data_IF_109521602725
#
_entry.id   IF_109521602725
#
_cell.length_a   1.000
_cell.length_b   1.000
_cell.length_c   1.000
_cell.angle_alpha   90.00
_cell.angle_beta   90.00
_cell.angle_gamma   90.00
#
_symmetry.space_group_name_H-M   'P 1'
#
loop_
_entity.id
_entity.type
_entity.pdbx_description
1 polymer ?
#
# COMPACT_ATOMS: atom_id res chain seq x y z
N UNK A 1 -53.89 -27.34 -27.47
CA UNK A 1 -52.21 -27.46 -27.88
C UNK A 1 -51.64 -26.14 -27.43
N UNK A 2 -51.71 -25.29 -28.31
CA UNK A 2 -51.28 -23.79 -28.41
C UNK A 2 -51.25 -22.88 -27.27
N UNK A 3 -52.06 -22.54 -26.13
CA UNK A 3 -51.82 -22.09 -24.91
C UNK A 3 -50.75 -22.87 -23.86
N UNK A 4 -50.24 -23.88 -24.20
CA UNK A 4 -49.23 -24.89 -23.00
C UNK A 4 -47.71 -24.28 -23.99
N UNK A 5 -47.25 -24.06 -24.56
CA UNK A 5 -46.15 -22.96 -25.60
C UNK A 5 -45.64 -22.17 -25.75
N UNK A 6 -47.09 -21.21 -25.42
CA UNK A 6 -46.94 -19.75 -25.22
C UNK A 6 -46.44 -19.64 -23.45
N UNK A 7 -46.66 -20.61 -22.46
CA UNK A 7 -46.21 -20.44 -21.04
C UNK A 7 -44.55 -20.45 -20.58
N UNK A 8 -44.69 -21.59 -21.92
CA UNK A 8 -43.08 -22.10 -21.48
C UNK A 8 -42.07 -20.96 -22.18
N UNK A 9 -42.20 -20.57 -22.89
CA UNK A 9 -41.61 -19.71 -23.69
C UNK A 9 -41.42 -18.62 -22.98
N UNK A 10 -42.10 -17.62 -21.95
CA UNK A 10 -42.26 -16.69 -21.29
C UNK A 10 -41.71 -17.20 -20.24
N UNK A 11 -41.74 -18.02 -18.91
CA UNK A 11 -40.79 -18.79 -18.03
C UNK A 11 -39.45 -18.87 -18.40
N UNK A 12 -38.76 -19.16 -20.36
CA UNK A 12 -37.44 -19.51 -20.12
C UNK A 12 -36.86 -18.38 -20.23
N UNK A 13 -38.19 -16.87 -20.89
CA UNK A 13 -37.23 -15.90 -21.14
C UNK A 13 -37.11 -15.02 -19.87
N UNK A 14 -37.79 -15.45 -19.13
CA UNK A 14 -37.78 -14.60 -17.48
C UNK A 14 -36.49 -15.06 -16.99
N UNK A 15 -36.38 -16.73 -17.10
CA UNK A 15 -34.86 -17.18 -16.87
C UNK A 15 -33.63 -16.32 -17.32
N UNK A 16 -33.92 -16.60 -18.45
CA UNK A 16 -32.55 -16.09 -19.37
C UNK A 16 -32.41 -14.23 -19.17
N UNK A 17 -33.36 -13.54 -18.81
CA UNK A 17 -33.04 -12.08 -18.36
C UNK A 17 -32.88 -12.17 -16.93
N UNK A 18 -33.22 -12.80 -15.80
CA UNK A 18 -32.22 -13.02 -14.68
C UNK A 18 -31.17 -13.56 -14.70
N UNK A 19 -30.80 -14.35 -15.69
CA UNK A 19 -29.34 -14.70 -15.66
C UNK A 19 -28.19 -13.74 -15.86
N UNK A 20 -28.80 -12.14 -16.23
CA UNK A 20 -28.18 -11.54 -17.50
C UNK A 20 -27.50 -10.39 -16.48
N UNK A 21 -27.93 -10.57 -15.04
CA UNK A 21 -27.55 -9.35 -14.12
C UNK A 21 -27.00 -9.29 -12.93
N UNK A 22 -26.03 -10.92 -13.03
CA UNK A 22 -25.23 -11.22 -11.82
C UNK A 22 -23.42 -10.56 -12.25
N UNK A 23 -23.78 -9.46 -13.55
CA UNK A 23 -22.37 -8.89 -13.52
C UNK A 23 -21.87 -8.96 -12.04
N UNK A 24 -20.95 -9.83 -11.24
CA UNK A 24 -20.22 -9.28 -10.07
C UNK A 24 -19.19 -7.99 -10.73
N UNK A 25 -19.56 -6.73 -10.33
CA UNK A 25 -18.72 -5.53 -11.40
C UNK A 25 -17.80 -5.36 -9.62
N UNK A 26 -16.62 -6.31 -11.03
CA UNK A 26 -15.37 -6.69 -10.16
C UNK A 26 -14.53 -5.34 -9.88
N UNK A 27 -14.38 -4.54 -9.22
CA UNK A 27 -14.05 -3.43 -8.85
C UNK A 27 -12.26 -3.46 -8.96
N UNK A 28 -11.74 -4.19 -8.99
CA UNK A 28 -10.72 -5.00 -9.05
C UNK A 28 -9.58 -4.03 -9.78
N UNK A 29 -8.56 -3.28 -9.56
CA UNK A 29 -7.75 -2.45 -10.67
C UNK A 29 -6.28 -3.31 -10.63
N UNK A 30 -5.71 -3.74 -11.68
CA UNK A 30 -4.45 -4.01 -11.51
C UNK A 30 -3.28 -2.88 -12.06
N UNK A 31 -2.59 -2.73 -11.33
CA UNK A 31 -1.48 -1.59 -11.44
C UNK A 31 0.24 -1.70 -11.69
N UNK A 32 0.78 -1.53 -12.79
CA UNK A 32 1.90 -2.21 -13.11
C UNK A 32 3.31 -1.31 -13.25
N UNK A 33 4.02 -1.55 -12.38
CA UNK A 33 5.42 -0.41 -12.83
C UNK A 33 5.80 -0.16 -14.41
N UNK A 34 6.06 1.09 -14.63
CA UNK A 34 6.10 1.23 -16.20
C UNK A 34 7.47 0.66 -16.23
N UNK A 35 7.56 -0.11 -17.43
CA UNK A 35 8.88 -0.42 -18.46
C UNK A 35 9.35 0.55 -18.33
N UNK A 36 10.98 1.14 -17.54
CA UNK A 36 11.77 1.89 -17.26
C UNK A 36 12.92 1.69 -17.25
N UNK A 37 13.97 2.47 -17.81
CA UNK A 37 15.40 2.27 -17.21
C UNK A 37 16.10 2.54 -16.07
N UNK A 38 16.50 1.78 -15.12
CA UNK A 38 17.37 1.67 -13.91
C UNK A 38 18.77 1.96 -14.24
N UNK A 39 19.21 2.81 -14.00
CA UNK A 39 19.99 3.78 -14.14
C UNK A 39 21.29 3.18 -13.32
N UNK A 40 21.05 2.69 -12.12
CA UNK A 40 22.12 2.54 -10.77
C UNK A 40 21.40 1.22 -9.56
N UNK A 41 22.75 0.35 -9.52
CA UNK A 41 22.12 -0.24 -8.06
C UNK A 41 21.33 0.71 -6.87
N UNK A 42 20.77 0.14 -6.68
CA UNK A 42 20.02 0.27 -5.51
C UNK A 42 18.86 2.08 -5.55
N UNK A 43 18.52 2.19 -6.58
CA UNK A 43 17.49 2.78 -7.48
C UNK A 43 16.60 2.91 -6.80
N UNK A 44 15.86 3.83 -6.26
CA UNK A 44 14.46 3.89 -5.88
C UNK A 44 13.55 4.86 -7.05
N UNK A 45 12.69 3.94 -7.83
CA UNK A 45 11.72 4.35 -9.14
C UNK A 45 10.46 4.61 -8.60
N UNK A 46 9.91 4.75 -8.70
CA UNK A 46 8.38 6.08 -8.45
C UNK A 46 7.45 6.17 -9.03
N UNK A 47 6.23 5.52 -8.96
CA UNK A 47 5.15 5.56 -10.32
C UNK A 47 3.64 6.45 -9.42
N UNK A 48 3.09 7.01 -10.33
CA UNK A 48 1.51 7.12 -9.54
C UNK A 48 0.50 6.53 -10.96
N UNK A 49 -0.67 6.38 -10.42
CA UNK A 49 -1.81 5.80 -10.69
C UNK A 49 -3.01 6.67 -10.62
N UNK A 50 -3.50 7.22 -11.50
CA UNK A 50 -5.18 7.68 -11.06
C UNK A 50 -5.86 6.81 -11.12
N UNK A 51 -6.92 6.47 -10.41
CA UNK A 51 -7.62 5.88 -10.33
C UNK A 51 -9.25 6.22 -10.65
N UNK A 52 -8.98 6.16 -11.84
CA UNK A 52 -9.97 6.69 -12.93
C UNK A 52 -11.05 6.02 -13.31
N UNK A 53 -11.09 4.75 -13.31
CA UNK A 53 -11.98 4.16 -13.68
C UNK A 53 -12.99 3.62 -12.20
N UNK A 54 -12.52 3.98 -11.23
CA UNK A 54 -13.05 3.75 -10.04
C UNK A 54 -13.38 5.15 -9.26
N UNK A 55 -14.80 5.48 -9.80
CA UNK A 55 -15.91 6.38 -8.82
C UNK A 55 -15.39 7.00 -7.41
N UNK A 56 -15.69 5.85 -7.09
CA UNK A 56 -15.85 5.56 -5.43
C UNK A 56 -15.70 4.07 -4.89
N UNK A 57 -14.65 4.05 -4.36
CA UNK A 57 -14.64 1.98 -4.05
C UNK A 57 -13.70 2.03 -2.23
N UNK A 58 -13.74 0.90 -2.20
CA UNK A 58 -13.44 0.55 -0.38
C UNK A 58 -11.96 -0.13 -0.59
N UNK A 59 -10.98 0.35 -0.25
CA UNK A 59 -10.22 -0.79 -0.55
C UNK A 59 -9.69 -1.98 0.94
N UNK A 60 -9.63 -2.84 0.25
CA UNK A 60 -10.01 -3.65 1.39
C UNK A 60 -8.75 -4.92 1.32
N UNK A 61 -8.14 -5.41 0.31
CA UNK A 61 -6.36 -6.10 0.21
C UNK A 61 -5.79 -6.05 -0.69
N UNK A 62 -4.47 -5.55 -1.35
CA UNK A 62 -4.01 -5.75 -2.33
C UNK A 62 -3.12 -7.33 -2.15
N UNK A 63 -2.53 -7.67 -3.64
CA UNK A 63 -1.82 -8.61 -3.95
C UNK A 63 -0.57 -8.43 -4.65
N UNK A 64 0.43 -8.00 -4.27
CA UNK A 64 2.00 -8.34 -5.26
C UNK A 64 2.30 -9.68 -6.20
N UNK A 65 2.77 -8.63 -7.25
CA UNK A 65 3.76 -9.28 -8.14
C UNK A 65 4.86 -8.96 -8.55
N UNK A 66 6.23 -9.16 -8.21
CA UNK A 66 7.29 -8.59 -8.29
C UNK A 66 8.61 -9.49 -8.30
N UNK A 67 9.47 -8.88 -8.97
CA UNK A 67 10.34 -9.57 -9.90
C UNK A 67 11.55 -9.31 -8.29
N UNK A 68 11.37 -10.56 -7.82
CA UNK A 68 12.31 -10.73 -6.75
C UNK A 68 13.98 -10.39 -6.71
N UNK A 69 14.38 -10.99 -8.24
CA UNK A 69 15.81 -11.18 -8.78
C UNK A 69 16.26 -9.78 -8.71
N UNK A 70 15.00 -8.82 -9.48
CA UNK A 70 15.29 -7.28 -9.41
C UNK A 70 14.77 -6.11 -8.42
N UNK A 71 14.22 -6.80 -7.79
CA UNK A 71 14.07 -5.88 -6.41
C UNK A 71 13.95 -6.14 -5.12
N UNK A 72 15.16 -5.11 -4.47
CA UNK A 72 15.26 -5.48 -2.83
C UNK A 72 13.30 -5.28 -1.75
N UNK A 73 12.88 -3.72 -2.52
CA UNK A 73 11.59 -4.15 -1.86
C UNK A 73 10.50 -3.28 -2.67
N UNK A 74 9.46 -3.20 -2.07
CA UNK A 74 8.23 -2.47 -2.77
C UNK A 74 7.71 -1.59 -2.34
N UNK A 75 7.38 -0.41 -2.16
CA UNK A 75 6.45 0.12 -1.11
C UNK A 75 5.29 0.79 -1.55
N UNK A 76 3.87 0.99 -1.17
CA UNK A 76 2.80 1.63 -2.01
C UNK A 76 2.16 2.62 -0.55
N UNK A 77 1.37 3.38 -1.64
CA UNK A 77 0.72 4.36 -0.85
C UNK A 77 -0.25 5.04 -1.54
N UNK A 78 -2.11 5.29 -1.25
CA UNK A 78 -2.36 6.31 -1.59
C UNK A 78 -2.63 7.81 -1.30
N UNK A 79 -2.83 8.72 -2.14
CA UNK A 79 -3.27 10.19 -1.55
C UNK A 79 -3.99 11.20 -3.02
N UNK A 80 -4.19 12.12 -2.26
CA UNK A 80 -4.56 13.48 -3.10
C UNK A 80 -3.69 13.64 -4.51
N UNK A 81 -3.00 13.72 -4.49
CA UNK A 81 -1.86 14.05 -5.78
C UNK A 81 -0.47 13.78 -4.82
N UNK A 82 -0.18 13.18 -6.29
CA UNK A 82 1.47 12.78 -6.56
C UNK A 82 2.26 13.90 -6.59
N UNK A 83 3.54 13.90 -6.26
CA UNK A 83 4.19 15.00 -6.71
C UNK A 83 5.09 15.18 -8.01
N UNK A 84 4.67 13.89 -8.85
CA UNK A 84 4.91 14.27 -9.95
C UNK A 84 4.27 13.37 -10.86
N UNK A 85 3.50 13.86 -12.19
CA UNK A 85 2.70 13.18 -13.34
C UNK A 85 3.59 12.36 -14.18
N UNK A 86 4.94 12.34 -14.28
CA UNK A 86 5.81 11.83 -15.07
C UNK A 86 5.26 10.09 -14.96
N UNK A 87 5.78 9.44 -16.03
CA UNK A 87 4.78 7.61 -15.88
C UNK A 87 5.94 7.02 -14.99
N UNK A 88 7.32 7.43 -14.48
CA UNK A 88 8.34 7.05 -13.65
C UNK A 88 9.30 8.13 -13.26
N UNK A 89 9.71 8.30 -12.11
CA UNK A 89 10.38 9.34 -11.44
C UNK A 89 11.04 8.62 -10.45
N UNK A 90 12.85 9.13 -10.21
CA UNK A 90 13.86 8.88 -9.10
C UNK A 90 13.16 9.35 -7.97
N UNK A 91 12.80 8.45 -6.77
CA UNK A 91 11.91 9.16 -5.27
C UNK A 91 12.58 9.93 -4.86
N UNK A 92 14.33 9.61 -5.16
CA UNK A 92 15.21 11.07 -4.50
C UNK A 92 14.71 12.36 -4.94
N UNK A 93 14.10 12.45 -6.32
CA UNK A 93 14.08 13.80 -6.48
C UNK A 93 12.49 14.77 -5.28
N UNK A 94 11.67 13.75 -4.99
CA UNK A 94 10.76 14.16 -3.74
C UNK A 94 11.52 13.84 -2.66
N UNK A 95 12.36 13.58 -1.78
CA UNK A 95 13.27 13.28 -0.97
C UNK A 95 12.28 12.33 -0.02
N UNK A 96 12.14 11.10 -0.51
CA UNK A 96 11.39 10.34 0.03
C UNK A 96 9.44 10.86 -0.06
N UNK A 97 9.12 12.06 0.04
CA UNK A 97 7.31 12.14 -0.46
C UNK A 97 7.13 12.41 -1.75
N UNK A 98 6.21 11.31 -1.06
CA UNK A 98 5.52 10.90 -3.08
C UNK A 98 4.47 11.92 -3.34
N UNK A 99 3.48 12.37 -1.99
CA UNK A 99 2.42 12.93 -2.24
C UNK A 99 2.40 14.32 -1.80
N UNK A 100 1.58 15.29 -2.41
CA UNK A 100 0.84 16.04 -1.76
C UNK A 100 -0.91 16.07 -1.13
N UNK A 101 -1.00 16.81 0.11
CA UNK A 101 -2.43 16.76 0.53
C UNK A 101 -2.87 15.53 1.42
N UNK A 102 -3.80 14.83 1.37
CA UNK A 102 -3.97 13.66 2.43
C UNK A 102 -3.32 12.46 1.66
N UNK A 103 -2.43 11.84 2.22
CA UNK A 103 -1.94 10.09 1.77
C UNK A 103 -1.66 9.77 3.20
N UNK A 104 -1.94 8.25 2.84
CA UNK A 104 -1.89 7.18 3.62
C UNK A 104 -1.34 6.00 2.80
N UNK A 105 0.28 5.82 3.85
CA UNK A 105 1.04 4.02 3.21
C UNK A 105 0.12 3.29 3.36
N UNK A 106 0.18 2.63 2.21
CA UNK A 106 -0.64 1.15 2.95
C UNK A 106 0.41 -0.29 2.98
N UNK A 107 1.90 -0.48 3.13
CA UNK A 107 2.86 -0.89 3.50
C UNK A 107 3.35 -1.69 2.20
N UNK A 108 3.93 -2.42 1.71
CA UNK A 108 4.90 -2.98 0.86
C UNK A 108 4.88 -4.80 0.68
N UNK A 109 5.49 -5.11 -0.51
CA UNK A 109 5.91 -6.17 -0.93
C UNK A 109 6.58 -6.95 0.74
N UNK A 110 7.81 -5.71 1.26
CA UNK A 110 8.09 -6.78 2.23
C UNK A 110 7.96 -6.27 3.69
N UNK A 111 6.59 -5.48 3.14
CA UNK A 111 6.25 -5.12 4.85
C UNK A 111 4.52 -5.23 4.50
N UNK A 112 4.04 -5.48 5.69
CA UNK A 112 2.83 -5.97 5.97
C UNK A 112 2.43 -6.99 5.31
N UNK A 113 3.04 -7.75 4.06
CA UNK A 113 2.27 -8.79 3.92
C UNK A 113 2.64 -10.43 3.94
N UNK A 114 2.09 -11.12 3.75
CA UNK A 114 2.03 -12.68 4.35
C UNK A 114 3.05 -13.04 3.25
N UNK A 115 3.12 -14.17 3.37
CA UNK A 115 4.44 -15.17 2.62
C UNK A 115 3.73 -15.54 0.96
N UNK A 116 2.53 -15.27 1.19
CA UNK A 116 2.10 -14.91 -0.33
C UNK A 116 1.61 -14.02 -1.16
N UNK A 117 2.39 -12.83 -0.80
CA UNK A 117 2.61 -10.98 -0.89
C UNK A 117 1.18 -10.86 -1.26
N UNK A 118 0.83 -10.96 -0.12
CA UNK A 118 -0.58 -10.47 0.28
C UNK A 118 -0.66 -9.34 1.59
N UNK A 119 -1.72 -8.54 1.28
CA UNK A 119 -1.91 -7.92 2.49
C UNK A 119 -3.44 -7.61 2.38
N UNK A 120 -3.87 -7.90 3.63
CA UNK A 120 -5.79 -8.08 3.89
C UNK A 120 -5.33 -6.71 5.02
N UNK A 121 -7.03 -6.17 5.16
CA UNK A 121 -7.73 -5.94 5.99
C UNK A 121 -8.56 -6.35 6.78
N UNK A 122 -8.43 -6.00 8.18
CA UNK A 122 -9.25 -7.03 9.14
C UNK A 122 -10.87 -6.97 8.29
N UNK A 123 -11.61 -7.71 8.76
CA UNK A 123 -13.03 -7.67 7.98
C UNK A 123 -13.91 -6.24 8.78
N UNK A 124 -14.37 -5.37 8.43
CA UNK A 124 -14.86 -4.35 8.12
C UNK A 124 -13.99 -3.39 8.10
N UNK A 125 -13.11 -3.13 7.50
CA UNK A 125 -11.93 -2.04 7.68
C UNK A 125 -11.77 -1.68 6.34
N UNK A 126 -12.31 -0.92 5.76
CA UNK A 126 -11.41 -0.50 4.04
C UNK A 126 -11.15 0.92 4.09
N UNK A 127 -10.45 1.54 3.42
CA UNK A 127 -10.03 2.88 2.95
C UNK A 127 -11.11 3.36 2.00
N UNK A 128 -11.88 4.42 1.96
CA UNK A 128 -12.25 5.18 1.08
C UNK A 128 -11.62 5.84 -0.31
N UNK A 129 -11.62 4.86 -1.56
CA UNK A 129 -10.69 5.60 -2.53
C UNK A 129 -11.67 6.07 -3.67
N UNK A 130 -10.72 6.43 -4.71
CA UNK A 130 -11.58 7.07 -6.07
C UNK A 130 -11.09 7.86 -6.85
N UNK A 131 -11.73 8.33 -8.35
CA UNK A 131 -11.44 9.70 -8.85
C UNK A 131 -12.31 10.67 -7.99
N UNK A 132 -13.52 10.30 -7.67
CA UNK A 132 -14.59 11.21 -6.82
C UNK A 132 -13.96 11.85 -5.21
N UNK A 133 -12.99 11.12 -4.70
CA UNK A 133 -12.39 11.10 -3.54
C UNK A 133 -11.18 11.60 -3.02
N UNK A 134 -10.94 12.18 -1.83
CA UNK A 134 -9.50 12.67 -1.60
C UNK A 134 -8.15 11.84 -1.56
N UNK A 135 -8.55 10.56 -1.98
CA UNK A 135 -7.46 9.28 -2.12
C UNK A 135 -7.78 8.93 -3.42
N UNK A 136 -7.52 9.77 -4.61
CA UNK A 136 -7.66 8.84 -5.98
C UNK A 136 -6.19 8.74 -6.73
N UNK A 137 -4.96 9.14 -6.19
CA UNK A 137 -3.94 8.50 -6.71
C UNK A 137 -2.93 7.19 -6.02
N UNK A 138 -2.88 6.28 -6.48
CA UNK A 138 -2.10 5.10 -6.33
C UNK A 138 -0.55 5.55 -6.65
N UNK A 139 0.47 5.00 -5.23
CA UNK A 139 1.61 5.68 -5.70
C UNK A 139 2.46 4.26 -5.39
N UNK A 140 3.57 3.67 -6.48
CA UNK A 140 4.66 2.46 -6.56
C UNK A 140 5.72 3.06 -5.83
N UNK A 141 6.31 2.74 -5.35
CA UNK A 141 7.96 2.84 -5.14
C UNK A 141 8.51 1.67 -5.16
N UNK A 142 9.18 1.55 -6.04
CA UNK A 142 10.41 0.36 -6.00
C UNK A 142 12.18 0.60 -5.72
N UNK A 143 11.78 -0.19 -5.26
CA UNK A 143 14.04 0.03 -5.00
C UNK A 143 14.25 -1.28 -5.68
N UNK A 144 14.91 -0.91 -6.33
CA UNK A 144 16.20 -2.06 -7.52
C UNK A 144 17.18 -2.17 -7.05
N UNK A 145 17.40 -3.42 -6.93
CA UNK A 145 18.87 -3.79 -7.26
C UNK A 145 20.04 -3.42 -7.58
N UNK A 146 19.54 -3.69 -9.25
CA UNK A 146 20.78 -4.02 -9.97
C UNK A 146 20.16 -2.96 -11.10
N UNK A 147 20.73 -2.39 -12.33
CA UNK A 147 21.03 -1.69 -13.37
C UNK A 147 20.08 -2.74 -14.26
N UNK A 148 19.01 -2.53 -14.90
CA UNK A 148 17.90 -2.70 -15.71
C UNK A 148 17.83 -2.15 -16.59
N UNK A 149 17.62 -2.11 -18.41
CA UNK A 149 17.20 -1.67 -19.37
C UNK A 149 16.14 -1.82 -20.17
N UNK A 150 15.02 -0.41 -20.44
CA UNK A 150 13.76 -1.01 -20.41
C UNK A 150 14.03 -1.70 -21.62
N UNK A 151 14.76 -2.07 -23.18
CA UNK A 151 15.04 -2.62 -23.68
C UNK A 151 15.15 -3.93 -23.26
N UNK A 152 15.40 -4.68 -22.30
CA UNK A 152 15.76 -6.04 -21.79
C UNK A 152 14.74 -6.41 -20.80
N UNK A 153 13.77 -5.62 -20.57
CA UNK A 153 12.23 -5.85 -20.03
C UNK A 153 10.88 -6.46 -21.05
N UNK A 154 10.74 -7.74 -20.65
CA UNK A 154 9.74 -8.24 -21.55
C UNK A 154 8.36 -7.99 -20.46
N UNK A 155 8.37 -7.34 -19.45
CA UNK A 155 7.52 -7.14 -18.85
C UNK A 155 7.82 -6.59 -17.61
N UNK A 156 6.43 -5.74 -16.89
CA UNK A 156 6.88 -4.82 -15.60
C UNK A 156 7.55 -5.90 -14.71
N UNK A 157 8.57 -5.46 -14.08
CA UNK A 157 9.31 -6.01 -12.85
C UNK A 157 8.57 -6.03 -11.75
N UNK A 158 7.19 -5.46 -11.29
CA UNK A 158 6.48 -5.06 -10.40
C UNK A 158 4.74 -5.11 -10.78
N UNK A 159 4.47 -5.49 -10.13
CA UNK A 159 2.81 -5.07 -10.12
C UNK A 159 1.81 -5.31 -8.95
N UNK A 160 0.75 -4.23 -8.28
CA UNK A 160 0.29 -4.71 -7.52
C UNK A 160 -1.45 -4.77 -8.31
N UNK A 161 -2.48 -5.41 -7.64
CA UNK A 161 -3.81 -5.72 -8.03
C UNK A 161 -4.27 -5.40 -6.61
N UNK A 162 -5.25 -4.36 -6.56
CA UNK A 162 -5.93 -3.78 -5.47
C UNK A 162 -6.99 -4.41 -5.60
N UNK A 163 -7.89 -5.07 -4.48
CA UNK A 163 -9.20 -5.54 -4.41
C UNK A 163 -10.25 -4.63 -3.91
N UNK A 164 -10.86 -4.27 -4.00
CA UNK A 164 -12.03 -3.34 -3.70
C UNK A 164 -13.77 -3.39 -3.70
N UNK A 165 -14.34 -2.80 -2.79
CA UNK A 165 -15.53 -3.08 -2.98
C UNK A 165 -16.29 -1.77 -3.01
N UNK A 166 -17.71 -2.13 -3.31
CA UNK A 166 -18.85 -0.70 -3.31
C UNK A 166 -19.40 -0.45 -1.83
N UNK A 167 -19.52 -1.55 -1.11
CA UNK A 167 -19.87 -1.57 0.67
C UNK A 167 -18.59 -0.70 1.41
N UNK A 168 -19.12 0.31 2.18
CA UNK A 168 -18.21 1.22 2.77
C UNK A 168 -18.48 0.09 3.88
N UNK A 169 -17.47 0.29 5.22
CA UNK A 169 -16.67 -0.29 5.95
C UNK A 169 -17.21 -0.01 7.44
N UNK A 170 -17.77 -0.25 7.97
CA UNK A 170 -18.15 -0.03 9.63
C UNK A 170 -16.80 0.83 10.09
N UNK A 171 -15.41 0.60 9.70
CA UNK A 171 -14.35 0.85 10.76
C UNK A 171 -13.43 1.96 9.14
N UNK A 172 -12.84 2.80 9.63
CA UNK A 172 -12.25 3.55 8.86
C UNK A 172 -10.58 3.04 9.29
N UNK A 173 -10.06 2.96 8.28
CA UNK A 173 -8.35 2.98 8.40
C UNK A 173 -7.78 4.22 8.83
N UNK A 174 -6.66 4.27 9.81
CA UNK A 174 -5.76 5.46 10.14
C UNK A 174 -4.56 4.90 10.34
N UNK A 175 -3.52 5.58 9.55
CA UNK A 175 -2.23 5.30 9.87
C UNK A 175 -1.88 6.41 11.02
N UNK A 176 -0.98 6.08 12.08
CA UNK A 176 -0.26 6.97 13.04
C UNK A 176 1.09 6.48 13.06
N UNK A 177 2.40 7.85 12.73
CA UNK A 177 3.34 7.59 12.35
C UNK A 177 3.47 8.49 13.15
N UNK A 178 5.03 7.60 13.79
CA UNK A 178 6.10 8.56 14.64
C UNK A 178 7.36 8.68 14.20
N UNK A 179 8.05 9.51 14.10
CA UNK A 179 9.44 10.35 12.74
C UNK A 179 9.89 10.55 14.09
N UNK A 180 11.16 10.45 14.43
CA UNK A 180 12.05 11.45 15.11
C UNK A 180 13.18 11.64 13.95
N UNK A 181 13.90 12.81 14.83
CA UNK A 181 15.14 13.92 13.98
C UNK A 181 15.90 13.61 15.47
N UNK A 182 16.79 13.05 14.73
CA UNK A 182 18.49 12.80 16.22
C UNK A 182 19.95 12.92 15.44
N UNK A 183 20.68 13.46 16.26
CA UNK A 183 22.01 13.25 15.99
C UNK A 183 22.93 12.18 16.44
N UNK A 184 23.45 11.72 15.39
CA UNK A 184 24.59 10.22 15.78
C UNK A 184 25.61 11.13 16.10
N UNK A 185 26.42 11.00 16.88
CA UNK A 185 27.78 11.36 16.92
C UNK A 185 28.63 10.41 16.19
N UNK A 186 29.70 10.62 15.16
CA UNK A 186 30.76 9.59 14.59
C UNK A 186 31.58 8.82 15.44
N UNK A 187 31.92 7.81 15.38
CA UNK A 187 32.64 6.96 15.51
C UNK A 187 32.39 6.70 17.16
N UNK A 188 31.27 6.90 17.59
CA UNK A 188 30.87 6.46 19.08
C UNK A 188 30.23 5.34 19.58
N UNK A 189 31.28 4.16 20.47
CA UNK A 189 30.56 2.86 20.48
C UNK A 189 29.73 3.12 21.14
N UNK A 190 29.45 3.62 21.93
CA UNK A 190 27.96 3.78 22.83
C UNK A 190 26.64 4.07 22.02
N UNK A 191 25.61 3.52 22.16
CA UNK A 191 23.95 3.15 21.44
C UNK A 191 23.40 4.68 22.29
N UNK A 192 22.89 5.30 20.55
CA UNK A 192 22.49 6.53 20.63
C UNK A 192 20.64 6.67 20.70
N UNK A 193 20.14 6.84 21.65
CA UNK A 193 18.67 6.97 21.99
C UNK A 193 17.69 7.88 21.26
N UNK A 194 16.85 7.66 20.40
CA UNK A 194 15.75 8.82 20.30
C UNK A 194 14.83 8.53 20.15
N UNK A 195 13.65 9.31 21.13
CA UNK A 195 12.51 9.10 21.31
C UNK A 195 11.86 10.27 20.84
N UNK A 196 10.30 9.75 20.80
CA UNK A 196 9.20 10.60 20.67
C UNK A 196 7.77 10.36 20.88
N UNK A 197 7.12 11.05 21.31
CA UNK A 197 6.28 11.21 22.20
C UNK A 197 4.86 12.27 22.36
N UNK A 198 3.52 11.64 21.69
CA UNK A 198 2.65 12.48 21.16
C UNK A 198 1.53 11.58 22.08
N UNK A 199 0.90 12.76 22.88
CA UNK A 199 -0.36 12.69 23.93
C UNK A 199 -1.30 12.13 22.45
N UNK A 200 -2.21 11.55 23.09
CA UNK A 200 -3.22 10.71 22.38
C UNK A 200 -4.65 11.89 22.27
N UNK A 201 -5.15 12.63 21.73
CA UNK A 201 -5.85 13.56 22.11
C UNK A 201 -7.44 13.12 21.02
N UNK A 202 -7.80 12.50 20.34
CA UNK A 202 -8.46 11.40 19.60
C UNK A 202 -9.12 10.67 20.03
N UNK A 203 -10.62 10.20 18.79
CA UNK A 203 -10.94 8.90 19.48
C UNK A 203 -10.37 7.50 19.71
N UNK A 204 -10.46 7.12 20.43
CA UNK A 204 -10.66 5.46 20.33
C UNK A 204 -10.14 4.72 19.23
N UNK A 205 -8.60 4.27 19.44
CA UNK A 205 -8.25 3.97 17.53
C UNK A 205 -8.22 1.72 18.39
N UNK A 206 -8.16 0.93 17.64
CA UNK A 206 -7.77 -0.09 17.47
C UNK A 206 -6.40 -0.15 16.70
N UNK A 207 -4.79 -0.80 17.59
CA UNK A 207 -4.14 -1.03 16.92
C UNK A 207 -4.17 -2.41 16.48
N UNK A 208 -3.90 -2.75 15.26
CA UNK A 208 -3.76 -4.02 14.42
C UNK A 208 -2.74 -4.46 14.09
N UNK A 209 -1.82 -3.66 13.39
CA UNK A 209 -0.82 -3.59 12.58
C UNK A 209 0.56 -2.57 13.43
N UNK A 210 1.80 -3.21 12.90
CA UNK A 210 2.83 -1.63 13.22
C UNK A 210 3.82 -1.88 12.28
N UNK A 211 4.74 -1.52 12.17
CA UNK A 211 6.24 -1.81 11.15
C UNK A 211 6.81 -0.39 11.64
N UNK A 212 8.03 -0.95 11.91
CA UNK A 212 9.38 0.14 12.02
C UNK A 212 9.96 0.35 10.82
N UNK A 213 10.78 1.35 10.39
CA UNK A 213 11.89 1.68 9.63
C UNK A 213 12.88 2.14 10.27
N UNK A 214 14.01 2.15 10.07
CA UNK A 214 15.05 2.92 10.26
C UNK A 214 16.42 2.23 8.84
N UNK A 215 17.32 3.16 8.72
CA UNK A 215 18.09 3.26 8.25
C UNK A 215 19.40 2.48 8.70
N UNK A 216 20.70 2.06 7.97
CA UNK A 216 21.86 1.10 8.38
C UNK A 216 22.17 1.47 9.57
N UNK A 217 22.50 2.54 10.88
CA UNK A 217 22.74 2.36 12.00
C UNK A 217 21.51 2.63 13.03
N UNK A 218 20.33 2.20 12.38
CA UNK A 218 18.92 1.19 13.84
C UNK A 218 19.58 0.44 13.77
N UNK A 219 19.18 0.19 15.30
CA UNK A 219 19.43 -0.96 15.94
C UNK A 219 17.85 -2.17 16.72
N UNK A 220 17.19 -0.85 17.18
CA UNK A 220 15.87 -1.39 17.58
C UNK A 220 15.15 -0.47 18.00
N UNK A 221 13.97 -0.37 16.85
CA UNK A 221 12.64 0.56 17.58
C UNK A 221 11.70 0.23 17.87
N UNK A 222 11.42 0.23 19.23
CA UNK A 222 9.94 -0.08 19.94
C UNK A 222 8.94 0.75 20.27
N UNK A 223 7.85 0.70 20.37
CA UNK A 223 6.51 1.31 20.32
C UNK A 223 5.79 1.01 21.71
N UNK A 224 5.11 1.70 22.48
CA UNK A 224 4.78 1.67 23.45
C UNK A 224 3.47 2.66 23.71
N UNK A 225 2.14 2.37 24.26
CA UNK A 225 1.39 2.80 24.64
C UNK A 225 0.95 2.86 26.05
N UNK A 226 1.43 4.55 26.65
CA UNK A 226 1.58 4.89 27.95
C UNK A 226 -0.04 5.25 28.43
N UNK A 227 -0.62 4.53 29.38
CA UNK A 227 -1.84 5.46 30.41
C UNK A 227 -1.44 5.25 32.02
N UNK A 228 -1.56 5.78 32.20
CA UNK A 228 -1.83 6.54 33.62
C UNK A 228 -0.27 5.57 34.27
N UNK A 229 1.13 6.07 33.60
CA UNK A 229 1.93 5.74 33.99
C UNK A 229 2.07 4.09 33.54
N UNK A 230 1.45 3.66 32.98
CA UNK A 230 1.85 2.12 32.61
C UNK A 230 2.42 2.18 31.38
N UNK A 231 3.09 1.37 31.07
CA UNK A 231 3.81 0.54 29.63
C UNK A 231 2.92 -0.38 29.24
N UNK A 232 2.46 -0.47 27.71
CA UNK A 232 2.19 -0.93 27.12
C UNK A 232 2.64 -1.27 26.19
N UNK A 233 3.54 -2.44 26.02
CA UNK A 233 4.48 -2.18 24.58
C UNK A 233 3.70 -3.04 23.74
N UNK A 234 3.63 -2.53 22.71
CA UNK A 234 2.84 -2.58 20.93
C UNK A 234 4.03 -3.18 19.94
N UNK A 235 4.81 -3.01 20.33
CA UNK A 235 5.71 -3.70 18.89
C UNK A 235 6.72 -2.78 19.52
N UNK A 236 8.09 -3.89 18.20
CA UNK A 236 9.30 -3.55 17.98
C UNK A 236 9.81 -4.18 16.82
N UNK A 237 10.71 -3.13 15.91
CA UNK A 237 11.56 -3.60 14.98
C UNK A 237 13.24 -3.93 15.33
N UNK A 238 13.64 -5.06 15.08
CA UNK A 238 15.21 -5.31 15.35
C UNK A 238 15.44 -5.27 14.18
N UNK A 239 16.57 -3.82 13.99
CA UNK A 239 17.41 -4.26 12.76
C UNK A 239 18.43 -5.27 12.73
N UNK A 240 18.86 -5.51 11.31
CA UNK A 240 19.75 -6.59 11.16
C UNK A 240 21.06 -6.12 11.18
N UNK A 241 21.84 -5.65 12.01
CA UNK A 241 23.41 -5.37 11.74
C UNK A 241 23.83 -6.33 11.19
N UNK A 242 24.06 -6.44 10.32
CA UNK A 242 25.53 -6.80 9.36
C UNK A 242 26.69 -6.18 10.31
N UNK A 243 26.72 -7.00 11.79
CA UNK A 243 28.11 -6.84 12.14
C UNK A 243 29.38 -6.83 10.47
N UNK A 244 29.88 -5.99 10.51
CA UNK A 244 30.99 -5.77 9.59
C UNK A 244 32.24 -6.51 10.25
#
# INVERSE_FOLDING_TARGET
MVKMITKLFVYQFLCLVTFSILECHRLDTRLEMPITDIEKTDEYICSSFLLEDIEEGYYVSMNFTVDETQIHHLSTGICEEPLSHEKTWSCAKTQGANCKGAAVNLGGWDQFTTDKGKIFFPEGLSIKVGSKTKLKYFIMEVHYRNILKASEQNKPSAAVTLRLTDKPSALYYQMYQLTNSGYIPANKPEGHFSETACEWTRPAVKLYKYSGHTHHHGVLAEAFLVRNKTWTFLGSLKSHMKTK
#
